data_IF_249829576165
#
_entry.id   IF_249829576165
#
_cell.length_a   1.000
_cell.length_b   1.000
_cell.length_c   1.000
_cell.angle_alpha   90.00
_cell.angle_beta   90.00
_cell.angle_gamma   90.00
#
_symmetry.space_group_name_H-M   'P 1'
#
loop_
_entity.id
_entity.type
_entity.pdbx_description
1 polymer ?
#
# COMPACT_ATOMS: atom_id res chain seq x y z
N UNK A 1 -7.23 -38.30 36.98
CA UNK A 1 -6.29 -39.91 37.86
C UNK A 1 -7.12 -41.00 38.88
N UNK A 2 -7.25 -41.81 38.16
CA UNK A 2 -7.92 -42.72 39.37
C UNK A 2 -7.93 -42.34 40.56
N UNK A 3 -8.74 -42.40 41.40
CA UNK A 3 -8.73 -41.53 43.10
C UNK A 3 -7.64 -42.40 44.12
N UNK A 4 -7.03 -43.81 43.67
CA UNK A 4 -6.54 -44.71 44.20
C UNK A 4 -5.05 -44.41 44.20
N UNK A 5 -5.07 -43.99 43.30
CA UNK A 5 -3.59 -43.53 42.62
C UNK A 5 -3.05 -41.89 43.52
N UNK A 6 -4.26 -40.72 43.29
CA UNK A 6 -4.03 -39.60 43.97
C UNK A 6 -3.76 -40.23 45.66
N UNK A 7 -4.64 -41.17 46.54
CA UNK A 7 -4.90 -41.78 47.53
C UNK A 7 -2.90 -41.80 47.95
N UNK A 8 -2.43 -42.71 46.97
CA UNK A 8 -1.22 -43.20 46.85
C UNK A 8 0.00 -42.02 46.99
N UNK A 9 -0.19 -41.25 46.29
CA UNK A 9 0.78 -40.01 46.12
C UNK A 9 0.56 -39.18 47.23
N UNK A 10 -0.17 -38.98 47.89
CA UNK A 10 -0.79 -38.00 48.90
C UNK A 10 0.18 -38.52 50.66
N UNK A 11 -0.45 -39.72 50.17
CA UNK A 11 0.17 -40.50 51.63
C UNK A 11 2.22 -40.68 51.30
N UNK A 12 2.68 -40.63 50.24
CA UNK A 12 4.18 -40.68 50.13
C UNK A 12 4.64 -38.65 50.35
N UNK A 13 3.88 -37.84 49.90
CA UNK A 13 4.30 -36.79 49.84
C UNK A 13 3.93 -36.39 51.75
N UNK A 14 2.75 -36.76 52.12
CA UNK A 14 3.23 -36.27 53.98
C UNK A 14 4.12 -37.35 54.86
N UNK A 15 5.03 -38.55 53.95
CA UNK A 15 6.03 -39.36 54.51
C UNK A 15 7.68 -38.72 53.93
N UNK A 16 7.53 -37.25 53.30
CA UNK A 16 8.74 -36.61 52.30
C UNK A 16 9.40 -37.26 51.66
N UNK A 17 8.41 -38.38 50.83
CA UNK A 17 8.91 -38.65 49.82
C UNK A 17 8.35 -38.50 48.66
N UNK A 18 9.04 -37.44 47.77
CA UNK A 18 8.25 -36.64 46.72
C UNK A 18 8.90 -37.54 45.20
N UNK A 19 9.76 -38.25 45.31
CA UNK A 19 10.33 -38.69 44.36
C UNK A 19 9.23 -39.54 43.09
N UNK A 20 8.23 -39.64 43.13
CA UNK A 20 6.81 -40.39 42.43
C UNK A 20 6.33 -38.60 41.86
N UNK A 21 5.87 -37.64 42.42
CA UNK A 21 5.40 -36.54 42.32
C UNK A 21 6.10 -36.08 41.33
N UNK A 22 7.92 -35.42 41.46
CA UNK A 22 8.76 -35.22 41.08
C UNK A 22 8.93 -35.55 39.21
N UNK A 23 8.34 -36.80 39.66
CA UNK A 23 9.18 -38.06 38.15
C UNK A 23 7.29 -37.60 37.49
N UNK A 24 6.19 -37.76 38.08
CA UNK A 24 5.34 -37.24 37.09
C UNK A 24 5.26 -35.65 36.71
N UNK A 25 5.91 -35.18 37.26
CA UNK A 25 5.81 -33.68 36.89
C UNK A 25 7.07 -33.27 35.28
N UNK A 26 7.85 -34.30 35.54
CA UNK A 26 8.36 -34.34 33.78
C UNK A 26 7.97 -34.48 33.07
N UNK A 27 6.78 -35.50 32.96
CA UNK A 27 5.64 -35.46 32.25
C UNK A 27 4.89 -34.55 32.07
N UNK A 28 4.13 -33.62 33.40
CA UNK A 28 3.30 -32.52 33.54
C UNK A 28 4.09 -31.66 32.76
N UNK A 29 5.03 -30.88 33.00
CA UNK A 29 5.70 -29.63 32.25
C UNK A 29 6.12 -30.31 30.74
N UNK A 30 6.31 -31.46 30.37
CA UNK A 30 6.15 -31.20 28.87
C UNK A 30 5.02 -31.44 28.27
N UNK A 31 3.72 -31.53 28.87
CA UNK A 31 2.45 -32.11 28.10
C UNK A 31 2.42 -29.96 28.40
N UNK A 32 2.45 -29.07 29.10
CA UNK A 32 1.60 -27.79 29.38
C UNK A 32 2.77 -27.30 28.55
N UNK A 33 4.07 -27.27 28.19
CA UNK A 33 5.05 -26.45 27.62
C UNK A 33 4.51 -27.43 25.65
N UNK A 34 4.05 -28.57 25.71
CA UNK A 34 3.28 -28.70 23.86
C UNK A 34 1.96 -28.53 23.90
N UNK A 35 1.03 -27.89 24.62
CA UNK A 35 0.14 -27.21 25.07
C UNK A 35 0.33 -26.15 24.67
N UNK A 36 1.67 -25.08 25.57
CA UNK A 36 1.39 -23.79 24.74
C UNK A 36 2.24 -23.36 23.90
N UNK A 37 2.75 -24.06 23.18
CA UNK A 37 3.72 -24.30 21.88
C UNK A 37 2.37 -24.69 20.84
N UNK A 38 1.57 -25.38 20.81
CA UNK A 38 0.29 -25.45 20.13
C UNK A 38 -0.29 -24.27 20.42
N UNK A 39 -0.97 -23.85 21.49
CA UNK A 39 -1.75 -22.67 20.93
C UNK A 39 -1.12 -21.52 20.79
N UNK A 40 0.84 -21.15 21.02
CA UNK A 40 1.31 -20.12 20.81
C UNK A 40 1.48 -20.24 19.02
N UNK A 41 1.01 -21.86 18.25
CA UNK A 41 1.48 -21.63 16.49
C UNK A 41 0.04 -20.91 16.46
N UNK A 42 -1.26 -21.19 16.84
CA UNK A 42 -2.79 -20.91 16.46
C UNK A 42 -2.49 -19.43 16.57
N UNK A 43 -2.18 -18.89 18.27
CA UNK A 43 -3.00 -17.70 18.42
C UNK A 43 -2.05 -16.91 18.11
N UNK A 44 -1.88 -15.53 16.99
CA UNK A 44 -1.03 -14.37 16.80
C UNK A 44 -0.64 -13.83 18.11
N UNK A 45 -1.59 -13.46 18.56
CA UNK A 45 -1.25 -12.54 19.94
C UNK A 45 -0.32 -12.94 20.96
N UNK A 46 -0.12 -14.33 20.83
CA UNK A 46 0.97 -15.05 22.00
C UNK A 46 2.74 -14.85 21.31
N UNK A 47 2.32 -14.49 19.95
CA UNK A 47 4.08 -14.35 19.40
C UNK A 47 3.96 -12.84 19.09
N UNK A 48 5.14 -12.33 19.86
CA UNK A 48 5.17 -10.89 19.88
C UNK A 48 6.54 -10.57 19.38
N UNK A 49 7.35 -11.71 19.24
CA UNK A 49 8.40 -11.19 18.88
C UNK A 49 8.87 -11.00 17.01
N UNK A 50 9.47 -9.56 16.71
CA UNK A 50 9.04 -8.87 15.80
C UNK A 50 10.41 -9.31 14.62
N UNK A 51 11.27 -10.63 14.81
CA UNK A 51 11.70 -10.74 13.44
C UNK A 51 11.67 -12.22 12.82
N UNK A 52 10.57 -12.79 12.86
CA UNK A 52 10.50 -14.42 12.19
C UNK A 52 8.97 -14.45 12.31
N UNK A 53 9.01 -13.69 10.68
CA UNK A 53 7.42 -14.32 10.35
C UNK A 53 6.61 -15.53 10.70
N UNK A 54 6.24 -15.26 11.41
CA UNK A 54 4.89 -16.08 11.97
C UNK A 54 4.30 -17.32 10.92
N UNK A 55 3.96 -18.10 11.00
CA UNK A 55 3.55 -19.10 10.13
C UNK A 55 1.82 -18.39 9.67
N UNK A 56 1.27 -18.04 10.42
CA UNK A 56 0.05 -16.66 10.18
C UNK A 56 -0.09 -15.89 9.00
N UNK A 57 1.67 -14.91 9.51
CA UNK A 57 1.72 -13.28 8.79
C UNK A 57 2.40 -14.42 7.37
N UNK A 58 2.96 -15.33 6.90
CA UNK A 58 3.10 -16.23 5.77
C UNK A 58 2.14 -16.79 5.12
N UNK A 59 0.54 -16.74 6.00
CA UNK A 59 -0.78 -17.48 4.93
C UNK A 59 -1.10 -15.98 4.96
N UNK A 60 -0.99 -15.07 5.66
CA UNK A 60 -1.84 -14.09 5.34
C UNK A 60 -1.37 -13.29 4.07
N UNK A 61 0.39 -13.57 4.36
CA UNK A 61 0.87 -12.65 2.73
C UNK A 61 0.99 -13.39 1.80
N UNK A 62 0.52 -14.74 1.60
CA UNK A 62 0.22 -15.51 0.14
C UNK A 62 -1.34 -15.34 0.28
N UNK A 63 -2.22 -15.31 0.93
CA UNK A 63 -3.64 -15.13 0.37
C UNK A 63 -3.72 -13.63 0.15
N UNK A 64 -3.43 -12.54 0.29
CA UNK A 64 -3.32 -11.62 -0.32
C UNK A 64 -2.16 -10.92 -1.20
N UNK A 65 -1.70 -11.93 -1.48
CA UNK A 65 -0.77 -12.01 -3.04
C UNK A 65 -0.09 -10.92 -3.15
N UNK A 66 0.44 -10.67 -1.48
CA UNK A 66 1.41 -9.47 -1.36
C UNK A 66 3.01 -9.94 -1.50
N UNK A 67 3.06 -11.37 -1.60
CA UNK A 67 4.55 -11.50 -2.45
C UNK A 67 5.46 -10.94 -1.67
N UNK A 68 5.60 -10.70 -0.15
CA UNK A 68 6.80 -10.54 0.35
C UNK A 68 7.97 -11.35 0.77
N UNK A 69 7.68 -12.11 0.33
CA UNK A 69 8.80 -13.24 0.07
C UNK A 69 9.71 -13.37 -1.25
N UNK A 70 9.14 -12.32 -1.99
CA UNK A 70 9.95 -11.55 -3.60
C UNK A 70 11.40 -10.77 -3.12
N UNK A 71 12.61 -10.41 -3.21
CA UNK A 71 13.50 -9.71 -3.20
C UNK A 71 12.88 -9.01 -2.93
N UNK A 72 12.32 -8.32 -3.84
CA UNK A 72 11.83 -6.37 -4.43
C UNK A 72 11.16 -5.87 -3.65
N UNK A 73 10.64 -6.56 -2.43
CA UNK A 73 10.06 -6.11 -1.63
C UNK A 73 10.24 -6.19 0.05
N UNK A 74 11.73 -6.17 0.72
CA UNK A 74 12.20 -7.08 1.69
C UNK A 74 12.37 -5.42 2.52
N UNK A 75 12.31 -4.46 2.02
CA UNK A 75 12.73 -2.61 2.36
C UNK A 75 11.49 -2.07 3.13
N UNK A 76 10.42 -2.46 2.83
CA UNK A 76 9.06 -2.30 3.32
C UNK A 76 8.74 -2.75 4.80
N UNK A 77 8.73 -1.49 5.94
CA UNK A 77 8.36 -2.22 7.31
C UNK A 77 6.77 -2.89 7.41
N UNK A 78 7.29 -4.65 7.15
CA UNK A 78 6.41 -5.29 6.24
C UNK A 78 5.49 -5.93 7.09
N UNK A 79 5.00 -5.22 8.28
CA UNK A 79 4.00 -5.68 9.24
C UNK A 79 2.71 -4.73 8.82
N UNK A 80 3.02 -3.48 8.31
CA UNK A 80 2.15 -2.79 7.84
C UNK A 80 1.13 -2.60 6.95
N UNK A 81 1.91 -3.60 5.62
CA UNK A 81 0.75 -4.41 4.91
C UNK A 81 0.05 -5.48 4.92
N UNK A 82 0.26 -6.09 6.08
CA UNK A 82 -1.01 -7.01 6.44
C UNK A 82 -1.94 -6.43 7.13
N UNK A 83 -1.71 -5.27 7.89
CA UNK A 83 -2.69 -4.85 7.74
C UNK A 83 -4.15 -4.07 6.79
N UNK A 84 -4.00 -4.42 5.47
CA UNK A 84 -4.28 -4.19 4.66
C UNK A 84 -4.30 -5.35 3.76
N UNK A 85 -4.35 -6.89 4.42
CA UNK A 85 -4.51 -7.63 3.52
C UNK A 85 -5.72 -8.48 2.93
N UNK A 86 -6.87 -7.72 3.73
CA UNK A 86 -7.71 -7.77 2.81
C UNK A 86 -8.76 -7.19 2.18
N UNK A 87 -7.76 -6.03 2.26
CA UNK A 87 -7.96 -5.12 1.07
C UNK A 87 -7.34 -5.41 -0.03
N UNK A 88 -5.98 -5.98 -0.07
CA UNK A 88 -4.97 -6.70 -1.15
C UNK A 88 -6.07 -7.96 -1.44
N UNK A 89 -6.22 -9.08 -0.86
CA UNK A 89 -6.47 -10.18 -1.23
C UNK A 89 -7.91 -10.53 -1.96
N UNK A 90 -8.50 -9.00 -1.77
CA UNK A 90 -9.83 -9.10 -2.90
C UNK A 90 -9.73 -8.52 -4.19
N UNK A 91 -10.11 -9.43 -5.05
CA UNK A 91 -10.96 -8.75 -6.36
C UNK A 91 -12.40 -8.75 -6.45
N UNK A 92 -12.64 -7.47 -7.04
CA UNK A 92 -11.78 -6.80 -7.75
C UNK A 92 -11.53 -5.78 -7.23
N UNK A 93 -10.17 -4.95 -7.52
CA UNK A 93 -9.38 -3.53 -6.97
C UNK A 93 -10.47 -2.46 -7.28
N UNK A 94 -11.04 -2.12 -6.32
CA UNK A 94 -11.90 -0.87 -6.64
C UNK A 94 -11.20 0.43 -6.44
N UNK A 95 -11.82 1.52 -6.48
CA UNK A 95 -11.31 2.84 -6.74
C UNK A 95 -11.41 3.12 -4.89
N UNK A 96 -12.75 2.89 -4.35
CA UNK A 96 -12.73 2.92 -2.91
C UNK A 96 -12.08 2.40 -1.68
N UNK A 97 -10.96 0.99 -2.59
CA UNK A 97 -10.68 0.27 -1.53
C UNK A 97 -9.50 1.25 -2.03
N UNK A 98 -8.66 1.56 -3.02
CA UNK A 98 -7.51 2.13 -2.92
C UNK A 98 -7.67 3.64 -2.31
N UNK A 99 -8.81 4.38 -1.85
CA UNK A 99 -8.87 5.37 -1.15
C UNK A 99 -8.92 5.03 0.46
N UNK A 100 -9.38 4.22 0.70
CA UNK A 100 -9.15 3.93 1.98
C UNK A 100 -7.75 3.31 2.17
N UNK A 101 -7.14 2.80 1.71
CA UNK A 101 -5.86 2.30 1.73
C UNK A 101 -4.86 3.56 2.22
N UNK A 102 -4.65 4.56 0.53
CA UNK A 102 -4.10 5.74 0.94
C UNK A 102 -4.65 6.21 2.43
N UNK A 103 -6.10 6.79 2.65
CA UNK A 103 -6.41 7.36 4.05
C UNK A 103 -5.51 6.89 5.18
N UNK A 104 -5.86 5.27 5.35
CA UNK A 104 -4.87 5.09 6.61
C UNK A 104 -3.34 4.68 6.80
N UNK A 105 -2.72 5.06 5.22
CA UNK A 105 -1.33 5.01 5.39
C UNK A 105 -1.10 6.53 5.50
N UNK A 106 -1.36 7.49 4.88
CA UNK A 106 -1.17 9.25 4.63
C UNK A 106 -1.45 9.71 5.61
N UNK A 107 -2.64 9.39 6.72
CA UNK A 107 -3.66 9.78 7.44
C UNK A 107 -4.00 11.31 6.90
N UNK A 108 -4.83 10.57 5.60
CA UNK A 108 -5.07 12.10 4.84
C UNK A 108 -6.84 11.77 4.31
N UNK A 109 -7.84 12.72 4.95
CA UNK A 109 -8.99 12.54 5.19
C UNK A 109 -9.88 12.83 3.62
N UNK A 110 -9.75 13.98 3.10
CA UNK A 110 -10.13 14.40 2.04
C UNK A 110 -9.72 14.13 0.83
N UNK A 111 -9.73 12.84 0.87
CA UNK A 111 -9.20 11.98 -0.94
C UNK A 111 -10.20 11.56 -1.37
N UNK A 112 -10.31 12.20 -3.22
CA UNK A 112 -11.46 11.53 -4.27
C UNK A 112 -10.93 11.38 -5.13
N UNK A 113 -11.30 10.37 -5.72
CA UNK A 113 -10.69 9.18 -7.14
C UNK A 113 -11.81 9.65 -8.30
N UNK A 114 -11.06 9.77 -9.36
CA UNK A 114 -12.14 10.33 -10.61
C UNK A 114 -11.75 9.11 -11.57
N UNK A 115 -12.50 8.34 -11.99
CA UNK A 115 -12.22 7.05 -12.50
C UNK A 115 -12.43 7.45 -14.02
N UNK A 116 -12.11 6.80 -15.14
CA UNK A 116 -12.24 7.41 -16.40
C UNK A 116 -11.62 8.58 -16.88
N UNK A 117 -10.59 8.94 -16.02
CA UNK A 117 -10.21 10.17 -16.81
C UNK A 117 -8.95 10.02 -17.93
N UNK A 118 -9.36 10.32 -19.36
CA UNK A 118 -8.53 9.80 -20.60
C UNK A 118 -7.31 9.99 -20.42
N UNK A 119 -6.46 9.17 -21.24
CA UNK A 119 -5.09 9.98 -21.40
C UNK A 119 -4.78 9.38 -22.61
N UNK A 120 -3.90 10.08 -22.94
CA UNK A 120 -3.31 10.29 -24.60
C UNK A 120 -2.32 8.84 -24.48
N UNK A 121 -2.66 8.08 -25.42
CA UNK A 121 -1.78 6.59 -25.66
C UNK A 121 -1.08 6.90 -26.75
N UNK A 122 0.17 6.24 -26.65
CA UNK A 122 0.86 6.20 -28.37
C UNK A 122 0.38 4.65 -28.70
N UNK A 123 0.16 5.33 -30.57
CA UNK A 123 0.00 4.00 -30.98
C UNK A 123 0.91 3.52 -31.50
N UNK A 124 1.63 1.95 -31.27
CA UNK A 124 2.28 1.38 -32.11
C UNK A 124 2.68 1.66 -33.68
N UNK A 125 3.84 1.93 -33.92
CA UNK A 125 4.12 2.43 -35.14
C UNK A 125 3.70 1.73 -36.16
N UNK A 126 3.90 0.17 -36.05
CA UNK A 126 3.09 -1.12 -36.86
C UNK A 126 1.46 -0.81 -37.20
N UNK A 127 1.14 0.16 -36.33
CA UNK A 127 -0.89 -0.05 -36.37
C UNK A 127 -0.98 1.53 -37.29
N UNK A 128 -0.11 2.28 -36.99
CA UNK A 128 -0.11 3.95 -37.36
C UNK A 128 0.43 3.73 -39.11
N UNK A 129 1.29 3.06 -39.37
CA UNK A 129 1.93 2.95 -40.86
C UNK A 129 0.91 2.56 -42.21
N UNK A 130 0.41 2.94 -43.24
CA UNK A 130 0.00 2.71 -44.13
C UNK A 130 0.75 1.91 -45.13
N UNK A 131 2.09 0.78 -44.49
CA UNK A 131 2.42 0.41 -44.95
C UNK A 131 2.28 -0.65 -45.79
N UNK A 132 2.08 -1.18 -47.55
CA UNK A 132 1.93 -2.12 -48.24
C UNK A 132 2.43 -3.31 -47.47
N UNK A 133 2.64 -3.58 -46.36
CA UNK A 133 3.35 -5.29 -45.48
C UNK A 133 2.11 -5.56 -44.53
N UNK A 134 1.01 -4.98 -43.87
CA UNK A 134 0.56 -4.62 -42.61
C UNK A 134 -0.86 -4.51 -42.96
N UNK A 135 -1.34 -5.49 -42.82
CA UNK A 135 -3.24 -5.76 -42.48
C UNK A 135 -4.27 -4.88 -41.93
N UNK A 136 -3.78 -3.33 -41.50
CA UNK A 136 -4.34 -2.49 -40.66
C UNK A 136 -4.72 -1.29 -41.73
N UNK A 137 -4.63 -1.34 -43.24
CA UNK A 137 -5.13 0.24 -43.96
C UNK A 137 -6.49 -0.28 -44.12
N UNK A 138 -7.76 -1.30 -43.59
CA UNK A 138 -9.29 -0.98 -43.95
C UNK A 138 -9.73 -0.31 -43.58
N UNK A 139 -10.36 0.66 -43.78
CA UNK A 139 -11.58 1.88 -43.06
C UNK A 139 -12.58 1.03 -42.88
N UNK A 140 -12.69 1.55 -41.53
CA UNK A 140 -13.88 1.49 -40.83
C UNK A 140 -13.97 -0.71 -39.76
N UNK A 141 -12.55 -0.84 -40.01
CA UNK A 141 -11.87 -2.20 -39.43
C UNK A 141 -11.17 -1.67 -38.59
N UNK A 142 -9.75 -1.35 -39.00
CA UNK A 142 -7.94 -1.26 -38.50
C UNK A 142 -7.87 -0.10 -38.97
N UNK A 143 -7.79 0.67 -39.46
CA UNK A 143 -7.62 1.68 -39.66
C UNK A 143 -7.03 3.01 -38.72
N UNK A 144 -6.08 3.14 -38.43
CA UNK A 144 -6.24 4.42 -37.18
C UNK A 144 -5.27 5.37 -37.70
N UNK A 145 -5.79 6.59 -37.45
CA UNK A 145 -5.35 7.87 -37.44
C UNK A 145 -4.36 8.55 -36.58
N UNK A 146 -3.27 8.60 -37.13
CA UNK A 146 -1.95 9.39 -36.14
C UNK A 146 -1.07 8.85 -35.24
N UNK A 147 -0.59 9.61 -34.46
CA UNK A 147 0.41 8.82 -33.63
C UNK A 147 0.05 8.46 -32.39
N UNK A 148 -0.79 9.37 -31.95
CA UNK A 148 -1.48 9.39 -30.52
C UNK A 148 -3.15 8.71 -30.35
N UNK A 149 -4.07 8.05 -29.65
CA UNK A 149 -5.26 8.38 -29.27
C UNK A 149 -5.47 8.32 -27.97
N UNK A 150 -7.01 8.70 -27.83
CA UNK A 150 -7.59 9.25 -26.60
C UNK A 150 -8.15 7.97 -26.08
N UNK A 151 -7.71 7.18 -24.69
CA UNK A 151 -8.52 6.32 -24.00
C UNK A 151 -9.07 6.72 -22.85
N UNK A 152 -10.30 6.40 -22.87
CA UNK A 152 -10.83 6.57 -21.60
C UNK A 152 -10.23 6.48 -20.10
N UNK A 153 -10.62 4.84 -20.18
CA UNK A 153 -10.18 3.85 -19.52
C UNK A 153 -8.67 3.87 -19.00
N UNK A 154 -8.08 4.56 -19.87
CA UNK A 154 -6.46 4.02 -19.46
C UNK A 154 -5.72 5.46 -18.35
N UNK A 155 -6.59 5.86 -17.40
CA UNK A 155 -6.56 6.74 -16.36
C UNK A 155 -7.01 7.13 -15.63
N UNK A 156 -6.33 7.30 -14.02
CA UNK A 156 -7.20 7.87 -13.07
C UNK A 156 -6.48 8.51 -12.54
N UNK A 157 -7.47 9.71 -11.94
CA UNK A 157 -7.07 10.92 -11.45
C UNK A 157 -7.61 11.05 -9.79
N UNK A 158 -6.50 11.35 -8.98
CA UNK A 158 -6.68 11.50 -7.78
C UNK A 158 -6.49 12.52 -6.82
N UNK A 159 -7.82 12.96 -6.28
CA UNK A 159 -7.66 14.25 -5.75
C UNK A 159 -7.47 14.34 -4.03
N UNK A 160 -6.72 15.26 -3.84
CA UNK A 160 -5.78 15.64 -2.32
C UNK A 160 -6.76 16.72 -1.82
N UNK A 161 -7.33 17.31 -1.12
CA UNK A 161 -7.98 18.26 -1.21
C UNK A 161 -7.54 18.98 0.07
N UNK A 162 -7.47 20.32 0.87
CA UNK A 162 -7.25 20.95 1.69
C UNK A 162 -6.14 20.27 2.70
N UNK A 163 -5.10 20.10 2.22
CA UNK A 163 -3.85 19.86 2.46
C UNK A 163 -2.85 20.75 2.82
N UNK A 164 -2.21 20.66 4.66
CA UNK A 164 -1.34 21.55 5.27
C UNK A 164 -0.02 21.99 4.39
N UNK A 165 0.72 22.88 4.78
CA UNK A 165 1.94 23.17 3.33
C UNK A 165 2.91 22.02 3.75
N UNK A 166 3.14 21.43 5.05
CA UNK A 166 4.02 20.63 5.03
C UNK A 166 4.18 19.45 4.82
N UNK A 167 2.58 18.74 3.90
CA UNK A 167 2.21 17.48 4.21
C UNK A 167 1.96 17.88 2.08
N UNK A 168 2.03 18.75 1.55
CA UNK A 168 1.57 19.19 0.85
C UNK A 168 3.48 19.23 0.06
N UNK A 169 4.11 19.79 0.70
CA UNK A 169 5.74 20.03 0.31
C UNK A 169 6.41 18.24 0.66
N UNK A 170 5.67 17.34 1.54
CA UNK A 170 6.39 16.62 1.34
C UNK A 170 5.93 15.66 0.60
N UNK A 171 4.58 15.46 -0.21
CA UNK A 171 3.84 14.97 -1.46
C UNK A 171 3.96 15.51 -2.56
N UNK A 172 4.88 16.24 -2.73
CA UNK A 172 5.59 16.61 -4.25
C UNK A 172 6.53 16.05 -4.15
N UNK A 173 7.25 15.42 -5.58
CA UNK A 173 7.87 14.67 -6.22
C UNK A 173 9.47 14.52 -5.74
N UNK A 174 9.83 15.52 -4.45
CA UNK A 174 11.07 15.68 -3.93
C UNK A 174 10.83 15.41 -2.38
N UNK A 175 9.69 15.09 -1.75
CA UNK A 175 9.30 14.70 -0.66
C UNK A 175 9.24 13.06 -0.23
N UNK A 176 9.23 13.30 1.06
CA UNK A 176 9.04 11.47 1.25
C UNK A 176 8.04 10.83 1.36
N UNK A 177 7.16 11.69 1.17
CA UNK A 177 5.57 10.90 1.38
C UNK A 177 5.24 10.80 -0.19
N UNK A 178 5.36 11.47 -1.24
CA UNK A 178 5.81 11.24 -2.49
C UNK A 178 6.15 9.80 -2.77
N UNK A 179 6.94 9.37 -2.39
CA UNK A 179 7.79 7.71 -2.80
C UNK A 179 6.93 7.01 -2.51
N UNK A 180 6.45 7.39 -0.89
CA UNK A 180 5.80 5.98 -0.28
C UNK A 180 4.07 6.00 -1.08
N UNK A 181 3.64 7.08 -2.12
CA UNK A 181 2.85 6.98 -2.26
C UNK A 181 2.49 6.25 -3.48
N UNK A 182 3.46 6.69 -4.43
CA UNK A 182 3.80 6.02 -6.01
C UNK A 182 3.90 4.69 -5.27
N UNK A 183 4.72 4.19 -4.76
CA UNK A 183 4.75 2.46 -4.39
C UNK A 183 3.33 2.25 -4.20
N UNK A 184 2.60 2.52 -3.19
CA UNK A 184 1.49 2.25 -2.35
C UNK A 184 0.39 1.92 -3.75
N UNK A 185 0.26 3.29 -4.54
CA UNK A 185 -0.57 3.13 -5.62
C UNK A 185 -0.04 2.10 -6.90
N UNK A 186 0.96 1.74 -7.44
CA UNK A 186 1.82 1.02 -8.31
C UNK A 186 1.86 -0.53 -8.02
N UNK A 187 1.24 -0.84 -6.40
CA UNK A 187 1.82 -1.91 -5.40
C UNK A 187 0.23 -2.42 -5.58
N UNK A 188 -1.14 -1.72 -5.66
CA UNK A 188 -2.22 -1.66 -5.56
C UNK A 188 -3.07 -2.01 -6.86
N UNK A 189 -2.53 -1.25 -7.60
CA UNK A 189 -2.90 -0.82 -9.62
C UNK A 189 -2.52 -1.80 -10.40
N UNK A 190 -3.34 -2.66 -11.45
CA UNK A 190 -2.17 -3.17 -12.38
C UNK A 190 -1.66 -2.02 -13.44
N UNK A 191 -0.38 -2.38 -13.89
CA UNK A 191 0.70 -1.74 -14.26
C UNK A 191 0.54 -1.03 -15.44
N UNK A 192 -1.02 -1.17 -16.35
CA UNK A 192 -1.32 -0.37 -17.31
C UNK A 192 -1.91 0.80 -17.28
N UNK A 193 -2.22 1.39 -16.44
CA UNK A 193 -3.40 2.45 -15.31
C UNK A 193 -2.31 3.72 -15.63
N UNK A 194 -2.40 4.87 -16.39
CA UNK A 194 -1.79 6.14 -15.84
C UNK A 194 -2.31 6.98 -14.86
N UNK A 195 -1.99 7.32 -13.72
CA UNK A 195 -2.19 8.43 -12.21
C UNK A 195 -1.82 9.44 -12.34
N UNK A 196 -3.03 10.45 -12.55
CA UNK A 196 -2.65 11.62 -12.42
C UNK A 196 -3.28 12.23 -10.47
N UNK A 197 -2.06 12.86 -10.06
CA UNK A 197 -2.71 13.21 -8.98
C UNK A 197 -2.62 15.24 -8.60
N UNK A 198 -3.56 15.26 -8.41
CA UNK A 198 -3.74 16.66 -8.23
C UNK A 198 -4.00 17.19 -6.88
N UNK A 199 -3.07 18.02 -6.23
CA UNK A 199 -3.22 18.37 -4.92
C UNK A 199 -3.91 20.03 -4.88
N UNK A 200 -4.28 20.06 -3.75
CA UNK A 200 -5.24 21.47 -3.44
C UNK A 200 -5.01 21.51 -1.81
N UNK A 201 -4.15 22.95 -2.56
CA UNK A 201 -3.51 23.60 -1.08
C UNK A 201 -4.43 24.36 -0.18
N UNK A 202 -4.60 23.99 1.58
CA UNK A 202 -5.73 24.57 1.76
C UNK A 202 -5.24 26.13 2.06
N UNK A 203 -6.49 27.24 1.95
CA UNK A 203 -6.35 28.34 1.48
C UNK A 203 -5.96 29.73 2.76
N UNK A 204 -5.33 29.17 3.77
CA UNK A 204 -5.15 29.29 4.70
C UNK A 204 -3.39 29.22 4.80
N UNK A 205 -2.90 28.60 4.20
CA UNK A 205 -1.72 28.05 3.99
C UNK A 205 -0.69 28.90 2.70
N UNK A 206 -1.65 29.28 2.04
CA UNK A 206 -0.99 30.01 0.76
C UNK A 206 -0.19 31.42 0.30
N UNK A 207 0.78 31.41 0.51
CA UNK A 207 1.69 32.74 0.24
C UNK A 207 1.87 32.99 -0.57
N UNK A 208 2.23 34.44 -0.91
CA UNK A 208 2.63 34.69 -2.29
C UNK A 208 4.33 34.50 -2.64
N UNK A 209 4.20 34.18 -3.98
CA UNK A 209 6.00 34.05 -4.24
C UNK A 209 6.49 35.12 -4.21
N UNK A 210 7.65 34.87 -3.20
CA UNK A 210 8.73 35.91 -2.73
C UNK A 210 9.80 35.27 -3.93
N UNK A 211 10.62 36.16 -4.36
CA UNK A 211 11.83 36.09 -4.85
C UNK A 211 13.30 36.30 -3.73
N UNK A 212 13.51 35.34 -3.24
CA UNK A 212 14.77 34.97 -2.29
C UNK A 212 15.17 34.15 -2.45
N UNK A 213 16.82 34.11 -2.27
CA UNK A 213 18.03 32.74 -2.19
C UNK A 213 17.94 32.29 -0.83
N UNK A 214 16.59 31.93 -0.50
CA UNK A 214 16.46 30.98 0.95
C UNK A 214 15.04 30.51 0.18
N UNK A 215 14.39 31.07 -0.42
CA UNK A 215 12.66 30.53 -0.75
C UNK A 215 13.62 28.89 -1.08
N UNK A 216 11.90 28.33 -0.41
CA UNK A 216 11.76 26.95 -1.02
C UNK A 216 10.77 26.93 -1.90
N UNK A 217 10.24 27.83 -2.71
CA UNK A 217 9.54 28.12 -3.55
C UNK A 217 9.83 27.43 -5.17
N UNK A 218 8.89 27.04 -5.64
CA UNK A 218 9.53 26.15 -6.72
C UNK A 218 8.58 26.41 -7.95
N UNK A 219 8.63 26.80 -8.89
CA UNK A 219 7.84 27.19 -10.10
C UNK A 219 6.76 26.10 -10.52
N UNK A 220 6.09 26.27 -10.95
CA UNK A 220 4.59 25.21 -11.08
C UNK A 220 4.11 24.37 -9.79
N UNK A 221 5.00 24.07 -8.46
CA UNK A 221 4.51 23.21 -7.52
C UNK A 221 4.35 24.09 -5.92
N UNK A 222 4.69 24.86 -5.94
CA UNK A 222 4.26 25.65 -4.69
C UNK A 222 4.59 27.15 -4.72
N UNK A 223 4.81 27.91 -6.20
CA UNK A 223 4.77 29.39 -6.21
C UNK A 223 3.16 29.75 -7.06
N UNK A 224 2.90 30.50 -6.08
CA UNK A 224 1.68 31.24 -6.29
C UNK A 224 1.35 32.59 -6.68
N UNK A 225 1.25 33.34 -7.74
CA UNK A 225 1.17 35.18 -8.15
C UNK A 225 0.28 34.84 -8.32
N UNK A 226 0.00 36.80 -7.52
CA UNK A 226 -1.52 37.36 -7.75
C UNK A 226 -2.42 37.85 -6.55
N UNK A 227 -3.33 38.06 -6.78
CA UNK A 227 -4.43 38.50 -5.47
C UNK A 227 -4.69 37.31 -4.90
N UNK A 228 -4.52 36.53 -4.24
CA UNK A 228 -4.77 35.38 -3.47
C UNK A 228 -6.13 35.26 -2.77
N UNK A 229 -6.52 36.68 -2.63
CA UNK A 229 -8.09 37.08 -1.66
C UNK A 229 -8.96 36.83 -3.31
N UNK A 230 -8.77 36.97 -4.09
CA UNK A 230 -9.56 37.10 -5.14
C UNK A 230 -9.93 35.63 -6.28
N UNK A 231 -8.69 35.14 -6.38
CA UNK A 231 -8.12 34.14 -7.31
C UNK A 231 -8.16 32.48 -6.04
N UNK A 232 -9.54 31.63 -6.79
CA UNK A 232 -9.36 30.81 -6.02
C UNK A 232 -8.04 30.13 -6.48
N UNK A 233 -6.99 29.35 -4.94
CA UNK A 233 -5.82 29.25 -5.53
C UNK A 233 -5.58 27.67 -6.24
N UNK A 234 -4.75 27.79 -7.36
CA UNK A 234 -4.54 26.59 -8.40
C UNK A 234 -3.92 25.29 -7.69
N UNK A 235 -4.50 24.25 -7.96
CA UNK A 235 -4.20 22.84 -8.12
C UNK A 235 -2.99 22.85 -8.11
N UNK A 236 -1.68 21.91 -7.29
CA UNK A 236 -1.36 21.50 -8.11
C UNK A 236 -1.27 19.84 -9.12
N UNK A 237 -1.16 20.04 -10.20
CA UNK A 237 -1.41 18.97 -11.11
C UNK A 237 -0.25 17.96 -11.27
N UNK A 238 0.28 16.99 -10.45
CA UNK A 238 1.58 16.01 -10.69
C UNK A 238 0.69 14.84 -11.59
N UNK A 239 1.30 14.76 -12.48
CA UNK A 239 1.12 13.41 -13.76
C UNK A 239 2.41 12.35 -13.30
N UNK A 240 2.27 11.38 -13.28
CA UNK A 240 2.87 10.49 -13.11
C UNK A 240 2.59 9.03 -13.90
N UNK A 241 2.90 8.76 -14.94
CA UNK A 241 3.29 7.23 -15.46
C UNK A 241 3.53 6.38 -14.81
N UNK A 242 2.48 5.37 -14.50
CA UNK A 242 3.39 4.17 -13.82
C UNK A 242 4.14 3.40 -14.76
N UNK A 243 4.91 3.79 -15.43
CA UNK A 243 5.68 3.57 -16.65
C UNK A 243 7.13 2.59 -15.53
N UNK A 244 7.43 1.38 -16.13
CA UNK A 244 8.25 0.56 -15.48
C UNK A 244 9.61 1.12 -14.90
N UNK A 245 10.08 2.24 -15.50
CA UNK A 245 11.14 2.61 -15.15
C UNK A 245 11.69 3.42 -14.05
N UNK A 246 10.57 3.62 -12.92
CA UNK A 246 10.68 4.72 -11.98
C UNK A 246 10.69 3.88 -11.05
N UNK A 247 11.39 3.05 -10.75
CA UNK A 247 11.44 2.95 -9.11
C UNK A 247 12.92 3.06 -8.40
#
# INVERSE_FOLDING_TARGET
MPQTFCELILDRERKKDCATSDFLDIFLHRLVTLFYLGKKKRDPSLTWKKDSQTSIEKIVDSLASLGRSSTEFKTFSDVQWLRHAGIFGGAPRSSSNLLTLIKNRMNLNNITCCEFNGSWSDIALQRSSLSTGYENAVLGKNAVLGKKSWNISSGLLIEIKKLDMRTFLSLLPTGKKYAELVKLIYRFLPRNISVLLKLYLGQQDIKNCKLSRQSTMRLGWNSWLGDLTKTNPDSVMLEFRLDENRL
#
